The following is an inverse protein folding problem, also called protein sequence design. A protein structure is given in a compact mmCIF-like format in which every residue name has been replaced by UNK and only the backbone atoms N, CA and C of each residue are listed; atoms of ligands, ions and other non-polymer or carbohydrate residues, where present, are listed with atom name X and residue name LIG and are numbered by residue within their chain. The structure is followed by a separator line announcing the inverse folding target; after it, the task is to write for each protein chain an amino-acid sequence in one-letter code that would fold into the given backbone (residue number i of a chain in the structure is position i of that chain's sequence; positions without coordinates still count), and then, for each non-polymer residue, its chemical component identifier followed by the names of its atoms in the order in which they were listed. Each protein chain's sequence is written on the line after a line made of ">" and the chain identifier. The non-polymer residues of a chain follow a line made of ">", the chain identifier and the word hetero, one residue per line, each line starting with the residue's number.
data_IF_847611239952
#
_entry.id   IF_847611239952
#
_cell.length_a   1.000
_cell.length_b   1.000
_cell.length_c   1.000
_cell.angle_alpha   90.00
_cell.angle_beta   90.00
_cell.angle_gamma   90.00
#
_symmetry.space_group_name_H-M   'P 1'
#
loop_
_entity.id
_entity.type
_entity.pdbx_description
1 polymer ?
#
# COMPACT_ATOMS: atom_id res chain seq x y z
N UNK A 1 -2.20 1.37 -1.07
CA UNK A 1 -2.27 0.14 -1.51
C UNK A 1 -2.86 -0.65 0.14
N UNK A 2 -3.81 -1.64 -0.23
CA UNK A 2 -4.36 -2.58 0.15
C UNK A 2 -3.30 -3.76 -0.15
N UNK A 3 -3.11 -5.21 0.92
CA UNK A 3 -2.99 -6.08 0.58
C UNK A 3 -2.43 -7.10 1.76
N UNK A 4 -2.35 -8.24 1.02
CA UNK A 4 -2.26 -9.85 2.30
C UNK A 4 -1.49 -10.49 1.80
N UNK A 5 -0.62 -11.09 2.29
CA UNK A 5 0.51 -12.42 1.32
C UNK A 5 1.35 -12.24 0.49
N UNK A 6 2.07 -10.82 0.39
CA UNK A 6 2.25 -9.80 -0.41
C UNK A 6 4.16 -10.12 -0.44
N UNK A 7 4.68 -10.66 0.96
CA UNK A 7 5.67 -10.68 1.27
C UNK A 7 6.72 -10.84 0.37
N UNK A 8 6.46 -12.26 -0.57
CA UNK A 8 7.31 -12.56 -1.77
C UNK A 8 7.48 -11.38 -2.78
N UNK A 9 6.55 -10.79 -3.23
CA UNK A 9 6.90 -9.89 -4.04
C UNK A 9 6.97 -8.12 -4.01
N UNK A 10 6.22 -7.52 -2.72
CA UNK A 10 6.29 -6.01 -2.35
C UNK A 10 7.47 -5.59 -2.15
N UNK A 11 8.43 -6.54 -2.24
CA UNK A 11 10.03 -5.27 -2.25
C UNK A 11 9.94 -4.83 -3.81
N UNK A 12 9.82 -6.04 -4.83
CA UNK A 12 10.25 -5.41 -6.35
C UNK A 12 9.04 -5.05 -6.35
N UNK A 13 7.76 -4.88 -6.21
CA UNK A 13 6.54 -3.48 -6.27
C UNK A 13 7.07 -2.31 -5.68
N UNK A 14 7.82 -2.43 -4.68
CA UNK A 14 8.21 -0.69 -4.16
C UNK A 14 9.19 -0.43 -4.99
N UNK A 15 10.77 -1.12 -5.31
CA UNK A 15 11.71 -1.30 -6.00
C UNK A 15 11.28 -0.29 -7.36
N UNK A 16 10.27 -1.11 -8.30
CA UNK A 16 9.83 -0.36 -9.24
C UNK A 16 9.10 0.58 -9.16
N UNK A 17 8.19 1.16 -8.40
CA UNK A 17 7.36 2.50 -8.37
C UNK A 17 8.14 3.49 -7.69
N UNK A 18 9.45 3.14 -6.72
CA UNK A 18 10.46 3.93 -6.36
C UNK A 18 11.39 4.50 -7.63
N UNK A 19 11.59 3.45 -8.58
CA UNK A 19 12.68 4.05 -9.72
C UNK A 19 11.40 4.91 -10.87
N UNK A 20 10.05 4.68 -10.99
CA UNK A 20 9.35 5.22 -11.79
C UNK A 20 8.82 6.71 -11.26
N UNK A 21 9.58 7.04 -10.06
CA UNK A 21 9.23 8.68 -9.68
C UNK A 21 8.21 8.76 -8.61
N UNK A 22 7.75 7.62 -8.03
CA UNK A 22 6.75 7.78 -6.89
C UNK A 22 7.32 8.56 -5.60
N UNK A 23 6.81 9.21 -4.96
CA UNK A 23 7.75 9.35 -3.96
C UNK A 23 7.11 9.48 -2.56
N UNK A 24 6.07 8.29 -2.26
CA UNK A 24 5.31 7.69 -1.00
C UNK A 24 4.43 6.46 -1.57
N UNK A 25 4.42 4.99 -0.81
CA UNK A 25 3.83 3.86 -0.91
C UNK A 25 3.42 4.36 0.82
N UNK A 26 1.99 4.03 0.51
CA UNK A 26 0.82 3.78 2.05
C UNK A 26 0.47 2.43 1.50
N UNK A 27 0.96 1.34 2.23
CA UNK A 27 -0.10 0.02 2.20
C UNK A 27 -0.22 -0.46 3.98
N UNK A 28 -1.69 -0.84 3.22
CA UNK A 28 -2.89 -0.97 4.50
C UNK A 28 -2.39 -2.36 4.52
N UNK A 29 -1.84 -2.86 5.81
CA UNK A 29 -1.59 -4.40 5.68
C UNK A 29 -2.98 -5.15 6.16
N UNK A 30 -3.47 -5.80 5.13
CA UNK A 30 -4.67 -6.86 5.68
C UNK A 30 -4.15 -7.93 5.52
N UNK A 31 -3.42 -8.90 5.86
CA UNK A 31 -2.79 -9.75 6.69
C UNK A 31 -3.67 -10.56 7.72
N UNK A 32 -3.49 -11.70 7.95
CA UNK A 32 -4.09 -12.52 9.39
C UNK A 32 -3.75 -11.64 10.42
N UNK A 33 -4.07 -11.80 11.54
CA UNK A 33 -3.66 -10.86 13.27
C UNK A 33 -2.13 -12.16 12.91
N UNK A 34 -2.03 -13.70 12.64
CA UNK A 34 -1.05 -14.33 12.90
C UNK A 34 0.13 -14.18 11.48
N UNK A 35 -0.64 -13.71 10.74
CA UNK A 35 0.26 -13.63 9.33
C UNK A 35 1.37 -12.91 9.09
N UNK A 36 1.94 -13.33 8.27
CA UNK A 36 2.96 -12.78 7.79
C UNK A 36 2.96 -11.59 8.23
N UNK A 37 4.90 -10.65 7.98
CA UNK A 37 4.69 -9.50 8.01
C UNK A 37 5.82 -8.54 6.80
N UNK A 38 5.42 -7.06 6.56
CA UNK A 38 5.73 -6.55 5.77
C UNK A 38 6.85 -6.45 6.65
N UNK A 39 6.55 -5.76 7.39
CA UNK A 39 8.34 -5.32 8.52
C UNK A 39 9.12 -6.20 8.28
N UNK A 40 9.04 -7.38 7.59
CA UNK A 40 10.04 -8.33 8.21
C UNK A 40 10.89 -8.20 6.59
N UNK A 41 10.48 -7.77 5.61
CA UNK A 41 11.42 -7.91 3.67
C UNK A 41 11.60 -6.47 3.84
N UNK A 42 10.84 -5.22 4.26
CA UNK A 42 10.44 -4.02 3.79
C UNK A 42 11.10 -3.11 4.98
N UNK A 43 11.80 -3.37 6.10
CA UNK A 43 11.83 -2.79 6.77
C UNK A 43 12.69 -2.07 7.02
N UNK A 44 13.94 -1.15 5.46
CA UNK A 44 14.67 0.03 5.20
C UNK A 44 13.59 1.24 4.62
N UNK A 45 12.75 0.65 3.71
CA UNK A 45 11.60 1.31 3.29
C UNK A 45 10.74 2.28 4.17
N UNK A 46 10.50 1.83 5.02
CA UNK A 46 9.64 1.94 6.25
C UNK A 46 10.88 2.33 7.15
N UNK A 47 11.79 2.16 7.82
CA UNK A 47 12.67 2.93 8.84
C UNK A 47 13.14 4.32 7.57
N UNK A 48 13.13 4.48 6.06
CA UNK A 48 13.56 5.91 5.69
C UNK A 48 12.30 7.07 5.64
N UNK A 49 11.22 6.32 5.82
CA UNK A 49 9.89 6.71 5.37
C UNK A 49 9.61 6.90 3.71
N UNK A 50 9.73 5.87 3.31
CA UNK A 50 9.36 5.98 2.17
C UNK A 50 7.86 5.11 2.12
N UNK A 51 8.02 3.99 2.71
CA UNK A 51 6.37 3.36 3.25
C UNK A 51 5.99 3.53 4.42
N UNK A 52 4.71 3.75 4.41
CA UNK A 52 4.14 3.71 5.64
C UNK A 52 3.18 2.45 5.71
N UNK A 53 3.30 2.32 7.15
CA UNK A 53 2.05 0.41 6.88
C UNK A 53 1.17 1.22 7.50
N UNK A 54 -0.19 1.06 7.65
CA UNK A 54 -1.15 1.28 8.06
C UNK A 54 -2.06 -0.20 8.96
N UNK A 55 -1.96 -0.66 10.31
CA UNK A 55 -2.47 -1.94 10.78
C UNK A 55 -3.96 -2.03 9.89
N UNK A 56 -4.05 -2.72 8.88
CA UNK A 56 -6.05 -3.32 9.14
C UNK A 56 -5.96 -5.30 8.91
N UNK A 57 -4.47 -5.42 9.80
CA UNK A 57 -4.76 -7.22 10.10
C UNK A 57 -6.10 -7.72 10.85
N UNK A 58 -6.80 -8.61 9.78
CA UNK A 58 -7.90 -8.66 10.04
C UNK A 58 -8.92 -8.32 9.55
N UNK A 59 -9.26 -6.82 9.17
CA UNK A 59 -9.82 -6.38 9.34
C UNK A 59 -10.94 -6.84 7.75
N UNK A 60 -12.24 -6.82 7.99
CA UNK A 60 -13.13 -7.31 6.75
C UNK A 60 -13.34 -5.79 6.40
N UNK A 61 -14.06 -4.69 6.50
CA UNK A 61 -14.45 -3.86 5.94
C UNK A 61 -15.61 -3.96 6.25
N UNK A 62 -16.31 -4.16 7.42
CA UNK A 62 -17.59 -4.35 8.04
C UNK A 62 -18.23 -3.03 7.83
N UNK A 63 -19.39 -2.39 7.17
CA UNK A 63 -20.19 -1.60 7.24
C UNK A 63 -19.83 -0.62 5.83
N UNK A 64 -18.62 -1.02 5.18
CA UNK A 64 -18.55 -0.71 3.93
C UNK A 64 -18.55 -1.15 2.70
N UNK A 65 -19.30 -0.33 1.81
CA UNK A 65 -19.39 -0.62 0.90
C UNK A 65 -18.50 -1.29 -0.62
N UNK A 66 -18.21 -2.37 -0.66
CA UNK A 66 -16.57 -2.36 -1.56
C UNK A 66 -15.61 -3.40 -0.42
N UNK A 67 -16.00 -3.04 0.87
CA UNK A 67 -15.10 -3.88 1.68
C UNK A 67 -14.19 -3.26 2.26
N UNK A 68 -13.23 -4.00 2.49
CA UNK A 68 -11.95 -3.48 2.91
C UNK A 68 -10.98 -2.66 2.04
N UNK A 69 -10.90 -2.55 1.00
CA UNK A 69 -10.56 -2.13 0.07
C UNK A 69 -10.76 -0.79 -0.42
N UNK A 70 -12.13 -0.87 -0.44
CA UNK A 70 -13.21 0.64 -0.29
C UNK A 70 -12.41 1.63 1.00
N UNK A 71 -12.82 0.62 2.11
CA UNK A 71 -12.46 1.30 3.38
C UNK A 71 -11.26 1.94 3.39
N UNK A 72 -10.06 1.35 3.30
CA UNK A 72 -8.76 1.74 3.08
C UNK A 72 -8.32 2.83 2.12
N UNK A 73 -9.07 2.72 0.69
CA UNK A 73 -8.96 3.72 -0.19
C UNK A 73 -9.51 5.29 0.66
N UNK A 74 -10.45 5.00 1.20
CA UNK A 74 -11.13 6.26 2.11
C UNK A 74 -10.92 7.00 3.13
N UNK A 75 -9.92 6.07 3.73
CA UNK A 75 -9.28 5.99 4.52
C UNK A 75 -8.01 6.96 4.44
N UNK A 76 -7.17 6.48 3.35
CA UNK A 76 -6.06 6.80 2.64
C UNK A 76 -5.84 8.36 2.29
N UNK A 77 -7.49 8.20 1.30
CA UNK A 77 -7.53 10.15 0.90
C UNK A 77 -7.59 11.37 1.97
N UNK A 78 -8.70 10.52 2.56
CA UNK A 78 -9.52 11.15 3.92
C UNK A 78 -8.01 12.14 4.79
N UNK A 79 -7.28 11.18 4.68
CA UNK A 79 -5.84 11.51 5.85
C UNK A 79 -4.37 12.11 5.00
N UNK A 80 -4.71 11.98 3.97
CA UNK A 80 -3.43 12.06 3.30
C UNK A 80 -3.75 13.65 1.73
N UNK A 81 -4.90 14.07 1.41
CA UNK A 81 -5.43 14.98 0.73
C UNK A 81 -4.60 16.14 0.88
N UNK A 82 -4.28 16.86 2.36
CA UNK A 82 -3.73 17.70 1.83
C UNK A 82 -2.53 17.89 1.65
N UNK A 83 -1.88 16.50 1.49
CA UNK A 83 -0.05 16.82 1.44
C UNK A 83 0.20 16.20 -0.07
N UNK A 84 -0.18 15.90 -0.71
CA UNK A 84 -0.40 14.72 -1.83
C UNK A 84 -1.36 15.76 -3.18
N UNK A 85 -0.90 16.00 -4.02
CA UNK A 85 -1.95 16.53 -5.10
C UNK A 85 -2.81 15.32 -5.92
N UNK A 86 -1.72 13.96 -6.15
CA UNK A 86 -2.24 12.84 -7.27
C UNK A 86 -2.04 12.07 -6.03
N UNK A 87 -3.03 10.96 -6.32
CA UNK A 87 -3.11 9.33 -5.29
C UNK A 87 -3.31 8.39 -6.46
N UNK A 88 -2.70 7.38 -6.24
CA UNK A 88 -3.32 6.19 -7.71
C UNK A 88 -3.45 5.00 -6.50
N UNK A 89 -4.22 4.37 -6.71
CA UNK A 89 -4.60 3.07 -6.05
C UNK A 89 -4.33 1.60 -6.78
N UNK A 90 -3.14 0.74 -6.38
CA UNK A 90 -2.92 -0.26 -6.69
C UNK A 90 -3.16 -1.51 -6.06
N UNK A 91 -3.40 -2.59 -6.86
CA UNK A 91 -3.30 -3.70 -5.74
C UNK A 91 -1.82 -4.01 -6.11
N UNK A 92 -1.52 -5.64 -5.48
CA UNK A 92 0.17 -5.43 -5.21
C UNK A 92 0.79 -6.37 -6.24
N UNK A 93 0.00 -6.38 -7.18
CA UNK A 93 0.32 -7.17 -8.58
C UNK A 93 0.53 -6.16 -9.88
N UNK A 94 -0.32 -5.36 -9.67
CA UNK A 94 -0.42 -4.06 -10.57
C UNK A 94 0.83 -3.09 -10.48
N UNK A 95 1.23 -3.08 -12.10
CA UNK A 95 2.22 -2.42 -12.35
C UNK A 95 2.14 -1.32 -14.06
N UNK A 96 1.99 -0.22 -13.19
CA UNK A 96 1.80 1.39 -14.18
C UNK A 96 2.74 1.09 -15.12
N UNK A 97 2.94 1.16 -16.74
CA UNK A 97 3.99 1.52 -17.66
C UNK A 97 3.62 3.05 -18.06
N UNK A 98 4.32 4.22 -18.18
CA UNK A 98 4.67 4.82 -18.35
C UNK A 98 5.26 4.75 -19.59
N UNK A 99 4.40 5.21 -21.07
CA UNK A 99 4.66 5.43 -21.91
C UNK A 99 5.21 7.22 -22.78
N UNK A 100 6.18 7.47 -23.07
CA UNK A 100 6.56 8.90 -23.91
C UNK A 100 5.58 8.63 -25.31
N UNK A 101 4.96 9.79 -24.92
CA UNK A 101 4.29 10.22 -26.52
C UNK A 101 5.04 11.06 -27.49
#
# INVERSE_FOLDING_TARGET
>A
MICKQENLYIKNFIDYYKKLGITKIIIYDNNDLDGEKFEDVIKNEIDKGYVTIINYRGDRGNGYVGGQQMKAYYDCYKKNNLYYDWFTFFDGDEYLVLEEL
#
